data_IF_981975863763
#
_entry.id   IF_981975863763
#
_cell.length_a   1.000
_cell.length_b   1.000
_cell.length_c   1.000
_cell.angle_alpha   90.00
_cell.angle_beta   90.00
_cell.angle_gamma   90.00
#
_symmetry.space_group_name_H-M   'P 1'
#
loop_
_entity.id
_entity.type
_entity.pdbx_description
1 polymer ?
#
# COMPACT_ATOMS: atom_id res chain seq x y z
N UNK A 1 -0.15 -13.60 -32.04
CA UNK A 1 0.65 -12.56 -30.66
C UNK A 1 -0.21 -12.97 -29.36
N UNK A 2 0.49 -12.89 -28.29
CA UNK A 2 -0.78 -12.97 -27.15
C UNK A 2 -0.08 -12.37 -26.32
N UNK A 3 -0.89 -10.80 -25.58
CA UNK A 3 -0.63 -10.21 -24.46
C UNK A 3 -0.99 -10.99 -22.82
N UNK A 4 0.44 -10.84 -22.09
CA UNK A 4 -0.13 -10.44 -21.05
C UNK A 4 0.04 -9.47 -20.21
N UNK A 5 -0.86 -8.81 -19.56
CA UNK A 5 -0.86 -7.42 -18.86
C UNK A 5 -0.34 -7.82 -17.15
N UNK A 6 0.71 -7.33 -16.93
CA UNK A 6 1.21 -7.36 -15.91
C UNK A 6 1.35 -6.15 -15.45
N UNK A 7 0.91 -4.90 -15.40
CA UNK A 7 1.16 -3.86 -15.42
C UNK A 7 0.97 -3.27 -14.00
N UNK A 8 0.54 -3.99 -13.24
CA UNK A 8 0.48 -3.38 -11.62
C UNK A 8 -0.67 -2.08 -11.35
N UNK A 9 0.12 -0.75 -11.46
CA UNK A 9 -0.49 0.26 -11.26
C UNK A 9 -1.18 0.43 -12.72
N UNK A 10 -0.44 -0.03 -13.45
CA UNK A 10 -1.04 0.13 -14.57
C UNK A 10 -2.35 -0.67 -14.97
N UNK A 11 -2.13 -1.43 -14.91
CA UNK A 11 -2.98 -3.01 -14.99
C UNK A 11 -4.79 -2.88 -15.61
N UNK A 12 -4.94 -1.86 -15.18
CA UNK A 12 -6.69 -1.42 -15.39
C UNK A 12 -6.70 -0.57 -16.68
N UNK A 13 -6.13 -0.19 -16.89
CA UNK A 13 -5.46 1.15 -18.15
C UNK A 13 -5.08 0.38 -19.73
N UNK A 14 -3.99 -0.13 -19.17
CA UNK A 14 -3.81 -1.37 -20.18
C UNK A 14 -4.53 -2.23 -20.61
N UNK A 15 -5.38 -3.01 -19.74
CA UNK A 15 -6.85 -3.78 -19.78
C UNK A 15 -7.58 -3.34 -21.19
N UNK A 16 -8.12 -1.70 -21.11
CA UNK A 16 -8.87 -0.74 -21.69
C UNK A 16 -8.43 -0.42 -22.69
N UNK A 17 -6.83 -0.35 -23.12
CA UNK A 17 -6.13 0.20 -23.71
C UNK A 17 -6.57 -0.95 -25.06
N UNK A 18 -6.33 -2.46 -24.42
CA UNK A 18 -7.14 -3.45 -25.16
C UNK A 18 -8.02 -3.75 -25.59
N UNK A 19 -8.97 -3.42 -25.15
CA UNK A 19 -10.74 -3.29 -25.40
C UNK A 19 -11.36 -4.26 -24.80
N UNK A 20 -10.41 -4.53 -23.26
CA UNK A 20 -10.64 -5.30 -22.42
C UNK A 20 -11.16 -4.41 -20.85
N UNK A 21 -12.67 -4.85 -20.91
CA UNK A 21 -12.99 -4.16 -19.61
C UNK A 21 -12.78 -4.96 -18.28
N UNK A 22 -11.98 -4.55 -16.98
CA UNK A 22 -10.91 -5.92 -15.95
C UNK A 22 -12.41 -5.85 -14.95
N UNK A 23 -12.97 -4.87 -15.24
CA UNK A 23 -14.27 -5.07 -14.11
C UNK A 23 -13.47 -4.42 -12.57
N UNK A 24 -12.56 -3.96 -12.35
CA UNK A 24 -12.19 -3.11 -11.49
C UNK A 24 -10.93 -2.09 -11.87
N UNK A 25 -10.99 -1.05 -10.71
CA UNK A 25 -10.23 0.10 -10.55
C UNK A 25 -9.14 -0.20 -9.66
N UNK A 26 -7.47 0.42 -10.15
CA UNK A 26 -6.41 0.72 -9.24
C UNK A 26 -6.48 1.63 -8.62
N UNK A 27 -6.63 1.33 -7.66
CA UNK A 27 -6.66 2.53 -6.66
C UNK A 27 -5.03 2.70 -5.91
N UNK A 28 -3.93 3.55 -5.90
CA UNK A 28 -3.21 3.48 -5.26
C UNK A 28 -2.23 3.83 -4.13
N UNK A 29 -1.78 2.45 -2.94
CA UNK A 29 -1.65 3.13 -1.98
C UNK A 29 -0.26 3.27 -1.40
N UNK A 30 0.00 4.30 -1.15
CA UNK A 30 1.11 4.35 -1.21
C UNK A 30 1.73 3.45 0.44
N UNK A 31 3.14 3.04 0.58
CA UNK A 31 3.62 2.45 2.20
C UNK A 31 4.73 2.98 2.37
N UNK A 32 4.69 3.66 3.52
CA UNK A 32 6.36 4.23 3.73
C UNK A 32 6.81 3.35 4.84
N UNK A 33 8.00 3.33 4.60
CA UNK A 33 9.18 2.51 5.44
C UNK A 33 10.02 3.24 6.23
N UNK A 34 10.41 2.85 7.66
CA UNK A 34 11.44 3.42 8.36
C UNK A 34 12.77 2.44 8.25
N UNK A 35 13.75 2.14 8.48
CA UNK A 35 14.90 1.66 8.82
C UNK A 35 15.24 1.59 10.28
N UNK A 36 15.44 0.42 10.53
CA UNK A 36 16.13 0.43 11.69
C UNK A 36 17.76 0.62 12.01
N UNK A 37 18.41 1.53 12.89
CA UNK A 37 19.59 1.38 12.87
C UNK A 37 20.56 0.25 13.24
N UNK A 38 22.17 0.20 12.46
CA UNK A 38 22.66 -1.10 12.75
C UNK A 38 22.72 -1.66 13.88
N UNK A 39 22.85 -1.02 15.24
CA UNK A 39 22.68 -1.28 16.43
C UNK A 39 21.52 -2.06 17.02
N UNK A 40 20.23 -1.80 16.32
CA UNK A 40 19.06 -2.55 16.78
C UNK A 40 19.04 -3.81 15.70
N UNK A 41 19.60 -4.27 14.59
CA UNK A 41 19.28 -5.07 13.75
C UNK A 41 19.33 -6.27 14.66
N UNK A 42 19.87 -6.96 15.27
CA UNK A 42 20.09 -7.87 16.23
C UNK A 42 18.38 -8.20 16.86
N UNK A 43 17.69 -6.98 16.86
CA UNK A 43 16.76 -7.45 17.50
C UNK A 43 15.46 -8.09 16.43
N UNK A 44 15.80 -8.00 15.89
CA UNK A 44 14.65 -8.54 14.59
C UNK A 44 15.55 -9.65 13.95
N UNK A 45 15.26 -11.10 14.14
CA UNK A 45 16.07 -12.00 13.84
C UNK A 45 15.77 -12.58 12.70
N UNK A 46 14.40 -12.57 12.48
CA UNK A 46 13.30 -13.34 11.08
C UNK A 46 12.13 -11.90 10.78
N UNK A 47 10.96 -12.25 10.54
CA UNK A 47 9.95 -11.56 10.13
C UNK A 47 9.32 -11.48 11.26
N UNK A 48 9.04 -9.98 11.55
CA UNK A 48 7.35 -9.87 12.82
C UNK A 48 5.87 -9.40 12.24
N UNK A 49 5.38 -9.55 12.10
CA UNK A 49 3.78 -9.20 11.78
C UNK A 49 3.03 -9.62 12.84
N UNK A 50 2.30 -8.61 12.86
CA UNK A 50 0.95 -8.27 13.32
C UNK A 50 -0.14 -9.08 13.34
N UNK A 51 -0.95 -10.16 14.19
CA UNK A 51 -2.44 -10.89 13.91
C UNK A 51 -2.86 -10.10 12.77
N UNK A 52 -3.42 -10.68 11.69
CA UNK A 52 -4.24 -10.02 10.97
C UNK A 52 -5.10 -9.71 11.67
N UNK A 53 -5.92 -8.90 11.48
CA UNK A 53 -7.06 -8.20 11.44
C UNK A 53 -8.39 -7.94 9.54
N UNK A 54 -9.15 -9.08 9.61
CA UNK A 54 -10.08 -9.10 8.75
C UNK A 54 -10.68 -8.47 8.51
N UNK A 55 -10.70 -7.35 9.58
CA UNK A 55 -11.98 -6.00 9.41
C UNK A 55 -11.31 -4.65 8.38
N UNK A 56 -9.65 -5.10 8.61
CA UNK A 56 -9.14 -3.72 7.88
C UNK A 56 -8.45 -4.46 6.55
N UNK A 57 -7.77 -3.50 5.72
CA UNK A 57 -7.56 -3.80 3.87
C UNK A 57 -6.60 -3.89 4.36
N UNK A 58 -5.46 -3.44 5.52
CA UNK A 58 -4.14 -3.63 5.22
C UNK A 58 -3.56 -4.32 6.63
N UNK A 59 -2.32 -5.25 6.50
CA UNK A 59 -1.55 -5.75 7.79
C UNK A 59 -1.58 -4.49 8.41
N UNK A 60 -1.27 -3.53 8.88
CA UNK A 60 -0.66 -2.72 9.74
C UNK A 60 1.24 -2.80 9.54
N UNK A 61 1.49 -2.29 10.11
CA UNK A 61 2.95 -1.74 10.40
C UNK A 61 4.21 -3.37 10.96
N UNK A 62 4.98 -3.94 10.18
CA UNK A 62 5.66 -5.03 10.51
C UNK A 62 6.90 -4.96 10.38
N UNK A 63 8.25 -5.52 10.75
CA UNK A 63 9.15 -5.69 10.71
C UNK A 63 10.11 -7.09 10.56
N UNK A 64 10.36 -6.49 8.88
CA UNK A 64 11.46 -7.46 7.69
C UNK A 64 12.91 -7.14 7.85
N UNK A 65 13.40 -8.35 8.74
CA UNK A 65 15.00 -8.48 8.03
C UNK A 65 15.11 -8.67 6.42
N UNK A 66 15.92 -8.19 6.12
CA UNK A 66 16.44 -7.80 4.45
C UNK A 66 17.04 -8.79 3.98
N UNK A 67 17.15 -8.99 3.07
CA UNK A 67 18.10 -10.34 2.55
C UNK A 67 19.68 -10.35 2.48
N UNK A 68 19.38 -8.33 1.95
CA UNK A 68 21.24 -7.99 1.84
C UNK A 68 21.58 -7.35 3.47
N UNK A 69 20.90 -7.88 4.42
CA UNK A 69 21.20 -7.16 5.40
C UNK A 69 20.14 -5.40 5.74
N UNK A 70 20.33 -5.79 7.22
CA UNK A 70 19.27 -4.29 7.84
C UNK A 70 18.11 -4.60 8.23
N UNK A 71 17.20 -4.10 8.24
CA UNK A 71 15.96 -4.33 9.07
C UNK A 71 14.75 -3.49 8.44
N UNK A 72 14.04 -3.29 7.17
CA UNK A 72 12.82 -2.42 7.46
C UNK A 72 11.44 -2.71 8.13
N UNK A 73 11.05 -1.33 8.66
CA UNK A 73 9.93 -1.51 9.23
C UNK A 73 8.78 -0.65 9.00
N UNK A 74 7.47 -1.07 8.26
CA UNK A 74 6.39 -0.79 7.56
C UNK A 74 6.10 -1.75 6.67
N UNK A 75 4.95 -1.68 6.04
CA UNK A 75 4.98 0.02 5.77
C UNK A 75 3.66 0.15 6.63
N UNK A 76 3.42 1.77 6.24
CA UNK A 76 2.05 2.13 6.51
C UNK A 76 0.98 2.17 5.07
N UNK A 77 -0.16 2.74 5.16
CA UNK A 77 -0.99 2.93 3.58
C UNK A 77 -1.84 3.63 3.80
N UNK A 78 -0.85 4.65 3.17
CA UNK A 78 -1.74 5.81 2.53
C UNK A 78 -2.12 6.00 1.42
N UNK A 79 -3.42 7.04 0.65
CA UNK A 79 -3.62 6.99 -0.34
C UNK A 79 -3.03 8.01 -1.67
N UNK A 80 -2.41 7.23 -2.05
CA UNK A 80 -1.53 8.06 -3.17
C UNK A 80 -2.29 8.98 -4.13
N UNK A 81 -1.82 9.94 -4.40
CA UNK A 81 -2.19 11.26 -5.05
C UNK A 81 -1.99 11.42 -6.55
N UNK A 82 -1.10 9.95 -6.44
CA UNK A 82 -0.57 9.67 -8.09
C UNK A 82 -0.28 8.31 -8.27
N UNK A 83 -0.36 7.47 -9.32
CA UNK A 83 -1.02 6.02 -9.16
C UNK A 83 0.85 5.97 -9.03
N UNK A 84 2.17 6.46 -9.92
CA UNK A 84 3.83 6.51 -9.33
C UNK A 84 3.97 7.06 -8.59
N UNK A 85 2.88 7.48 -7.29
CA UNK A 85 3.25 8.70 -6.02
C UNK A 85 4.03 8.37 -4.87
N UNK A 86 5.36 7.67 -5.09
CA UNK A 86 6.56 7.50 -3.89
C UNK A 86 6.99 8.53 -3.02
N UNK A 87 6.58 9.76 -3.21
CA UNK A 87 6.73 10.67 -2.75
C UNK A 87 5.21 11.27 -2.25
N UNK A 88 5.38 12.05 -1.05
CA UNK A 88 3.84 12.55 -0.52
C UNK A 88 3.01 13.55 -0.99
N UNK A 89 4.23 14.87 -1.94
CA UNK A 89 3.59 15.69 -2.79
C UNK A 89 3.48 15.24 -4.16
N UNK A 90 3.49 14.29 -4.90
CA UNK A 90 3.51 13.84 -5.75
C UNK A 90 1.90 13.67 -5.96
N UNK A 91 1.68 14.33 -6.91
CA UNK A 91 0.06 14.70 -7.44
C UNK A 91 -0.20 14.58 -9.09
N UNK A 92 -1.27 14.03 -9.16
CA UNK A 92 -1.80 13.70 -10.63
C UNK A 92 -3.11 13.85 -10.58
N UNK A 93 -3.47 15.22 -11.23
CA UNK A 93 -5.01 15.87 -11.39
C UNK A 93 -6.11 14.92 -12.15
N UNK A 94 -4.99 13.83 -13.06
CA UNK A 94 -5.98 12.99 -13.84
C UNK A 94 -6.15 11.33 -13.29
N UNK A 95 -5.55 11.59 -11.94
CA UNK A 95 -4.90 9.71 -10.99
C UNK A 95 -6.10 10.42 -10.34
N UNK A 96 -6.31 11.52 -9.68
CA UNK A 96 -7.40 12.20 -8.38
C UNK A 96 -8.48 12.41 -9.12
N UNK A 97 -9.06 13.03 -10.46
CA UNK A 97 -10.41 13.18 -10.94
C UNK A 97 -10.82 11.47 -10.88
N UNK A 98 -9.90 10.40 -12.01
CA UNK A 98 -10.31 9.00 -12.06
C UNK A 98 -11.02 8.45 -11.14
N UNK A 99 -10.29 8.60 -9.78
CA UNK A 99 -10.81 8.58 -8.29
C UNK A 99 -12.30 8.60 -8.27
N UNK A 100 -12.28 10.51 -8.01
CA UNK A 100 -13.16 11.22 -8.02
C UNK A 100 -14.67 10.91 -8.24
N UNK A 101 -14.43 10.41 -9.89
CA UNK A 101 -15.85 10.13 -10.32
C UNK A 101 -16.30 9.04 -9.62
N UNK A 102 -15.59 8.10 -9.38
CA UNK A 102 -15.95 6.55 -9.18
C UNK A 102 -16.57 6.21 -7.82
N UNK A 103 -17.94 6.20 -7.96
CA UNK A 103 -18.45 5.44 -7.12
C UNK A 103 -17.83 4.46 -5.96
N UNK A 104 -17.46 3.10 -6.51
CA UNK A 104 -16.74 2.72 -5.58
C UNK A 104 -15.54 3.09 -4.64
N UNK A 105 -15.08 4.28 -5.06
CA UNK A 105 -14.07 4.59 -4.55
C UNK A 105 -14.52 5.30 -3.23
N UNK A 106 -16.14 6.31 -3.17
CA UNK A 106 -16.30 6.89 -2.20
C UNK A 106 -17.60 5.67 -0.96
N UNK A 107 -17.56 4.92 -1.75
CA UNK A 107 -18.23 3.14 -0.74
C UNK A 107 -16.73 2.85 -0.50
N UNK A 108 -15.69 2.78 -0.40
CA UNK A 108 -14.12 2.61 -0.04
C UNK A 108 -14.32 3.66 1.29
N UNK A 109 -13.95 4.53 1.12
CA UNK A 109 -13.62 6.18 1.54
C UNK A 109 -14.31 6.01 2.79
N UNK A 110 -15.96 6.03 2.46
CA UNK A 110 -16.55 6.12 3.81
C UNK A 110 -16.56 4.92 4.66
N UNK A 111 -16.63 3.93 4.08
CA UNK A 111 -16.06 2.63 5.03
C UNK A 111 -15.01 2.52 5.87
N UNK A 112 -13.73 3.24 5.42
CA UNK A 112 -12.33 2.83 5.56
C UNK A 112 -11.78 4.14 6.12
N UNK A 113 -12.76 5.41 6.65
CA UNK A 113 -12.57 6.85 6.64
C UNK A 113 -11.44 6.92 7.74
N UNK A 114 -11.82 6.53 8.96
CA UNK A 114 -10.70 6.49 10.12
C UNK A 114 -9.61 5.62 10.52
N UNK A 115 -9.66 4.22 9.72
CA UNK A 115 -8.56 3.91 9.56
C UNK A 115 -7.79 4.53 8.18
N UNK A 116 -7.99 5.44 7.30
CA UNK A 116 -7.17 6.08 6.80
C UNK A 116 -6.72 7.42 7.06
N UNK A 117 -7.59 8.26 8.00
CA UNK A 117 -6.82 8.99 9.19
C UNK A 117 -5.97 8.39 9.95
N UNK A 118 -5.99 7.43 10.49
CA UNK A 118 -5.20 6.95 11.58
C UNK A 118 -3.92 6.69 10.65
N UNK A 119 -3.81 6.25 9.42
CA UNK A 119 -3.01 6.23 8.33
C UNK A 119 -2.04 7.40 8.07
N UNK A 120 -2.59 8.43 7.35
CA UNK A 120 -2.16 9.43 7.45
C UNK A 120 -0.99 10.21 8.33
N UNK A 121 -1.84 10.41 9.97
CA UNK A 121 -1.64 10.67 10.60
C UNK A 121 0.11 9.71 11.32
N UNK A 122 0.37 8.55 11.14
CA UNK A 122 1.25 7.76 10.84
C UNK A 122 2.06 8.25 10.00
N UNK A 123 1.41 8.31 8.41
CA UNK A 123 3.06 8.94 7.77
C UNK A 123 3.50 10.39 8.20
N UNK A 124 2.45 11.22 8.54
CA UNK A 124 3.28 12.49 9.43
C UNK A 124 3.94 12.84 10.27
N UNK A 125 3.77 11.77 11.35
CA UNK A 125 4.38 11.79 12.43
C UNK A 125 5.34 10.48 12.53
N UNK A 126 6.38 10.55 12.77
CA UNK A 126 7.68 9.33 13.06
C UNK A 126 7.05 8.90 14.71
N UNK A 127 6.50 9.60 15.89
CA UNK A 127 5.98 9.22 16.88
C UNK A 127 4.84 8.49 16.82
N UNK A 128 4.02 9.05 15.94
CA UNK A 128 3.04 7.59 16.24
C UNK A 128 3.16 6.31 14.97
N UNK A 129 3.90 6.42 14.45
CA UNK A 129 4.79 5.33 13.53
C UNK A 129 5.13 4.39 14.66
N UNK A 130 6.26 5.29 15.08
CA UNK A 130 6.84 4.26 16.56
C UNK A 130 6.19 3.54 17.33
N UNK A 131 5.15 4.49 17.52
CA UNK A 131 4.03 3.88 19.01
C UNK A 131 3.36 2.54 18.12
N UNK A 132 3.46 2.38 16.92
CA UNK A 132 2.33 0.91 15.93
C UNK A 132 3.79 0.37 16.08
N UNK A 133 4.99 0.38 16.14
CA UNK A 133 6.00 -0.77 15.69
C UNK A 133 5.93 -0.80 17.29
N UNK A 134 6.64 0.16 18.07
CA UNK A 134 6.09 -0.45 20.24
C UNK A 134 5.32 -2.10 20.15
N UNK A 135 4.27 -1.88 19.45
CA UNK A 135 3.12 -3.02 19.91
C UNK A 135 3.59 -4.56 19.29
N UNK A 136 4.68 -4.47 18.69
CA UNK A 136 5.27 -5.54 18.11
C UNK A 136 7.47 -5.73 19.10
N UNK A 137 7.55 -4.55 18.58
CA UNK A 137 9.06 -4.51 20.02
C UNK A 137 9.39 -3.34 20.58
N UNK A 138 8.60 -3.67 21.80
CA UNK A 138 8.51 -2.30 22.58
C UNK A 138 9.97 -1.56 23.42
N UNK A 139 11.11 -2.17 22.79
CA UNK A 139 12.08 -1.58 22.89
C UNK A 139 12.56 -0.42 22.00
N UNK A 140 12.24 -0.49 21.11
CA UNK A 140 12.42 0.39 19.77
C UNK A 140 11.75 2.07 20.37
N UNK A 141 12.97 2.70 20.07
CA UNK A 141 13.00 3.89 20.34
C UNK A 141 12.73 5.15 19.29
N UNK A 142 12.87 6.63 19.51
CA UNK A 142 13.04 7.70 18.04
C UNK A 142 14.29 7.33 17.64
N UNK A 143 15.36 7.16 18.25
CA UNK A 143 17.04 6.95 17.42
C UNK A 143 17.08 6.13 16.81
N UNK A 144 16.36 5.02 16.54
CA UNK A 144 16.37 3.53 16.56
C UNK A 144 15.72 3.45 15.12
N UNK A 145 15.14 4.11 14.67
CA UNK A 145 14.64 4.43 13.69
C UNK A 145 14.75 5.01 12.53
N UNK A 146 15.09 5.06 11.22
CA UNK A 146 14.82 6.42 10.31
C UNK A 146 14.15 6.61 9.01
N UNK A 147 14.16 7.72 8.36
CA UNK A 147 13.17 7.31 7.00
C UNK A 147 14.08 5.90 6.53
N UNK A 148 13.33 5.46 5.71
CA UNK A 148 13.34 4.34 4.44
C UNK A 148 12.66 5.11 3.20
N UNK A 149 12.78 4.13 2.50
CA UNK A 149 12.17 4.41 1.30
C UNK A 149 10.49 4.51 1.40
N UNK A 150 9.62 4.30 -0.12
CA UNK A 150 8.44 3.88 -0.16
C UNK A 150 7.99 2.99 -1.55
N UNK A 151 7.06 2.64 -1.21
CA UNK A 151 6.43 1.62 -2.07
C UNK A 151 5.41 2.18 -2.61
N UNK A 152 4.58 1.56 -4.10
CA UNK A 152 3.14 1.94 -4.05
C UNK A 152 2.25 0.91 -4.36
N UNK A 153 1.30 0.45 -3.82
CA UNK A 153 0.08 -0.68 -3.75
C UNK A 153 -0.32 -0.35 -4.89
N UNK A 154 -0.77 -1.70 -5.84
CA UNK A 154 -1.76 -1.17 -6.74
C UNK A 154 -2.87 -2.41 -6.13
N UNK A 155 -3.34 -1.31 -5.83
CA UNK A 155 -5.20 -2.14 -4.90
C UNK A 155 -6.30 -2.01 -6.14
N UNK A 156 -6.61 -2.93 -6.49
CA UNK A 156 -7.58 -3.42 -7.29
C UNK A 156 -8.84 -3.35 -6.29
N UNK A 157 -9.73 -2.27 -7.03
CA UNK A 157 -10.75 -2.40 -6.11
C UNK A 157 -12.44 -2.63 -7.43
N UNK A 158 -13.34 -3.32 -6.78
CA UNK A 158 -14.55 -3.59 -7.39
C UNK A 158 -15.59 -2.14 -7.72
N UNK A 159 -16.57 -2.12 -8.48
CA UNK A 159 -17.23 -0.96 -8.43
C UNK A 159 -18.37 -0.69 -7.41
N UNK A 160 -18.38 -1.78 -6.52
CA UNK A 160 -18.87 -1.60 -4.98
C UNK A 160 -18.58 -1.31 -3.81
N UNK A 161 -16.68 -0.70 -3.99
CA UNK A 161 -15.92 -0.28 -3.24
C UNK A 161 -15.08 -1.82 -2.31
N UNK A 162 -15.58 -2.67 -2.83
CA UNK A 162 -14.39 -4.03 -2.28
C UNK A 162 -13.48 -4.03 -2.53
N UNK A 163 -12.16 -4.40 -1.61
CA UNK A 163 -10.83 -4.46 -2.83
C UNK A 163 -10.63 -6.05 -2.65
N UNK A 164 -10.38 -6.06 -3.69
CA UNK A 164 -9.80 -7.66 -4.07
C UNK A 164 -8.32 -7.76 -3.59
N UNK A 165 -8.73 -9.03 -2.54
CA UNK A 165 -7.78 -9.73 -1.83
C UNK A 165 -6.50 -10.88 -2.61
N UNK A 166 -7.14 -11.28 -3.74
CA UNK A 166 -6.45 -12.33 -4.61
C UNK A 166 -6.51 -11.03 -6.00
N UNK A 167 -5.33 -11.87 -6.94
CA UNK A 167 -5.50 -12.39 -8.08
C UNK A 167 -6.64 -12.02 -8.76
N UNK A 168 -6.76 -10.96 -9.95
CA UNK A 168 -7.83 -10.77 -10.78
C UNK A 168 -7.65 -11.31 -11.85
N UNK A 169 -7.65 -12.11 -12.50
CA UNK A 169 -7.17 -12.76 -14.09
C UNK A 169 -8.56 -12.55 -14.78
N UNK A 170 -8.50 -11.63 -15.99
CA UNK A 170 -9.21 -11.94 -16.95
C UNK A 170 -8.65 -11.86 -18.18
N UNK A 171 -9.23 -13.03 -18.74
CA UNK A 171 -9.16 -14.08 -19.92
C UNK A 171 -9.92 -12.92 -21.07
N UNK A 172 -9.06 -13.23 -22.33
CA UNK A 172 -9.77 -12.46 -23.46
C UNK A 172 -9.01 -13.12 -24.52
N UNK A 173 -9.46 -13.23 -26.05
CA UNK A 173 -9.10 -14.15 -26.89
C UNK A 173 -7.47 -13.80 -27.29
N UNK A 174 -6.92 -12.93 -26.87
CA UNK A 174 -5.68 -12.72 -27.04
C UNK A 174 -4.45 -11.94 -25.96
N UNK A 175 -5.39 -11.76 -25.40
CA UNK A 175 -4.98 -11.43 -23.47
C UNK A 175 -5.24 -12.09 -22.48
N UNK A 176 -4.25 -11.82 -21.47
CA UNK A 176 -4.67 -12.51 -20.36
C UNK A 176 -4.05 -11.47 -19.29
#
# INVERSE_FOLDING_TARGET
>A
SFLVNCGGLQSDRVAKACGVEPGVQIVPFRGEYYELVPEKHHLVKNLIYPVPDPSLPFLGVHLTRMIHGGVEAGPNAVLAFKREGYKLLDISIRDMLGLAVSPGFWRMATKFWKTGMGEFHRSLSKKAFLKALQRLMPELQMQDIHRGGAGVRAQAMAPDGKLVDDFHIVEAERMV
#
